data_IF_925524938550
#
_entry.id   IF_925524938550
#
_cell.length_a   1.000
_cell.length_b   1.000
_cell.length_c   1.000
_cell.angle_alpha   90.00
_cell.angle_beta   90.00
_cell.angle_gamma   90.00
#
_symmetry.space_group_name_H-M   'P 1'
#
loop_
_entity.id
_entity.type
_entity.pdbx_description
1 polymer ?
#
# COMPACT_ATOMS: atom_id res chain seq x y z
N UNK A 1 -0.62 20.71 39.51
CA UNK A 1 -1.31 21.18 38.11
C UNK A 1 -0.47 22.10 37.48
N UNK A 2 -0.61 22.34 36.04
CA UNK A 2 -0.55 21.75 34.97
C UNK A 2 0.13 21.03 33.86
N UNK A 3 0.39 20.17 33.28
CA UNK A 3 -0.90 19.59 32.57
C UNK A 3 -0.80 20.42 31.26
N UNK A 4 0.09 19.70 30.03
CA UNK A 4 0.30 19.89 29.01
C UNK A 4 0.51 19.23 27.89
N UNK A 5 -0.50 18.67 27.91
CA UNK A 5 -0.58 17.11 26.66
C UNK A 5 -0.31 17.76 25.45
N UNK A 6 0.98 17.78 24.71
CA UNK A 6 1.12 17.83 23.14
C UNK A 6 0.65 16.47 22.76
N UNK A 7 -0.55 16.01 22.27
CA UNK A 7 -1.44 15.53 21.66
C UNK A 7 -0.73 15.32 19.81
N UNK A 8 0.24 13.93 19.82
CA UNK A 8 0.44 13.86 18.59
C UNK A 8 -0.69 13.79 17.65
N UNK A 9 -0.47 14.78 16.26
CA UNK A 9 -1.09 14.62 14.89
C UNK A 9 -1.45 12.95 14.32
N UNK A 10 -2.59 12.90 14.33
CA UNK A 10 -3.23 11.85 14.70
C UNK A 10 -3.47 11.11 13.05
N UNK A 11 -2.02 10.93 12.49
CA UNK A 11 -1.56 10.01 11.61
C UNK A 11 -2.24 8.57 11.11
N UNK A 12 -3.22 8.49 11.10
CA UNK A 12 -4.35 7.22 10.05
C UNK A 12 -3.68 7.18 9.34
N UNK A 13 -3.17 5.95 9.04
CA UNK A 13 -2.70 4.80 8.10
C UNK A 13 -4.28 3.80 7.61
N UNK A 14 -3.78 3.76 6.05
CA UNK A 14 -5.23 2.69 5.69
C UNK A 14 -5.05 2.63 4.16
N UNK A 15 -5.99 1.59 3.91
CA UNK A 15 -6.32 1.67 2.13
C UNK A 15 -7.32 2.67 1.82
N UNK A 16 -6.44 2.95 0.55
CA UNK A 16 -7.29 3.92 -0.35
C UNK A 16 -8.10 3.23 -0.89
N UNK A 17 -9.95 3.93 -0.58
CA UNK A 17 -10.86 3.09 -1.60
C UNK A 17 -11.44 4.18 -1.90
N UNK A 18 -11.86 3.92 -2.78
CA UNK A 18 -12.99 5.38 -3.85
C UNK A 18 -14.07 4.75 -4.57
N UNK A 19 -14.51 5.85 -4.48
CA UNK A 19 -16.11 5.48 -4.82
C UNK A 19 -16.72 6.92 -5.89
N UNK A 20 -17.06 6.76 -6.93
CA UNK A 20 -17.37 7.82 -7.60
C UNK A 20 -17.72 7.71 -9.15
N UNK A 21 -18.28 9.14 -9.54
CA UNK A 21 -18.76 8.26 -11.37
C UNK A 21 -17.39 8.11 -12.52
N UNK A 22 -16.03 8.59 -11.81
CA UNK A 22 -14.92 7.72 -12.62
C UNK A 22 -14.84 6.55 -12.33
N UNK A 23 -15.16 5.92 -11.15
CA UNK A 23 -14.94 4.25 -10.83
C UNK A 23 -15.31 3.86 -11.82
N UNK A 24 -14.32 2.58 -12.81
CA UNK A 24 -14.83 1.57 -13.65
C UNK A 24 -16.18 0.56 -12.97
N UNK A 25 -16.98 0.08 -13.54
CA UNK A 25 -18.07 -0.59 -12.66
C UNK A 25 -17.86 -2.10 -12.58
N UNK A 26 -16.88 -2.49 -13.41
CA UNK A 26 -16.25 -3.94 -13.52
C UNK A 26 -15.14 -4.19 -14.35
N UNK A 27 -13.99 -5.75 -14.05
CA UNK A 27 -13.45 -6.01 -14.89
C UNK A 27 -14.01 -6.59 -16.04
N UNK A 28 -13.82 -6.84 -17.01
CA UNK A 28 -14.29 -7.16 -18.64
C UNK A 28 -14.11 -8.90 -18.24
N UNK A 29 -14.83 -9.75 -18.24
CA UNK A 29 -14.98 -10.94 -18.55
C UNK A 29 -14.24 -11.83 -17.16
N UNK A 30 -14.41 -10.80 -15.59
CA UNK A 30 -13.53 -11.66 -14.63
C UNK A 30 -14.71 -10.80 -13.54
N UNK A 31 -15.71 -11.77 -13.37
CA UNK A 31 -16.77 -11.47 -12.14
C UNK A 31 -16.05 -11.57 -10.83
N UNK A 32 -15.40 -12.62 -10.76
CA UNK A 32 -14.81 -12.77 -9.29
C UNK A 32 -14.02 -11.83 -8.82
N UNK A 33 -12.81 -11.23 -10.03
CA UNK A 33 -11.96 -10.34 -9.39
C UNK A 33 -12.85 -9.06 -9.46
N UNK A 34 -13.71 -8.91 -9.96
CA UNK A 34 -14.51 -7.84 -10.08
C UNK A 34 -15.38 -7.62 -8.53
N UNK A 35 -16.01 -8.87 -8.08
CA UNK A 35 -16.56 -8.78 -6.50
C UNK A 35 -15.09 -8.34 -5.55
N UNK A 36 -13.75 -9.08 -6.00
CA UNK A 36 -12.86 -8.92 -4.75
C UNK A 36 -12.55 -7.54 -4.73
N UNK A 37 -12.66 -6.54 -6.10
CA UNK A 37 -12.25 -5.22 -6.00
C UNK A 37 -12.64 -4.20 -5.54
N UNK A 38 -14.46 -4.99 -4.76
CA UNK A 38 -15.10 -3.54 -4.18
C UNK A 38 -15.49 -4.37 -3.10
N UNK A 39 -15.91 -3.18 -1.84
CA UNK A 39 -16.68 -3.46 -1.00
C UNK A 39 -17.81 -3.61 -1.06
N UNK A 40 -19.04 -4.14 0.24
CA UNK A 40 -20.19 -4.37 0.00
C UNK A 40 -21.21 -2.71 -0.22
N UNK A 41 -20.58 -1.50 -0.19
CA UNK A 41 -20.94 -0.08 0.31
C UNK A 41 -20.65 0.30 -1.05
N UNK A 42 -19.80 -0.68 -2.05
CA UNK A 42 -19.21 0.07 -3.58
C UNK A 42 -17.93 0.67 -3.45
N UNK A 43 -17.40 0.81 -2.33
CA UNK A 43 -15.93 1.27 -3.19
C UNK A 43 -15.11 0.84 -3.81
N UNK A 44 -14.24 0.69 -4.35
CA UNK A 44 -13.15 0.03 -5.01
C UNK A 44 -11.87 0.63 -4.21
N UNK A 45 -11.51 -0.71 -3.97
CA UNK A 45 -9.91 -1.10 -3.66
C UNK A 45 -8.82 -0.60 -4.36
N UNK A 46 -8.34 0.29 -4.69
CA UNK A 46 -6.96 0.49 -5.37
C UNK A 46 -6.00 -0.49 -4.90
N UNK A 47 -5.82 -0.88 -3.85
CA UNK A 47 -4.65 -1.46 -3.10
C UNK A 47 -3.83 -0.81 -2.87
N UNK A 48 -3.66 0.64 -2.59
CA UNK A 48 -2.70 1.18 -2.09
C UNK A 48 -3.10 1.79 -0.53
N UNK A 49 -2.15 1.89 -0.14
CA UNK A 49 -1.76 2.24 1.68
C UNK A 49 -1.64 3.56 1.46
N UNK A 50 -2.50 4.65 2.28
CA UNK A 50 -2.25 5.91 1.97
C UNK A 50 -1.98 6.44 3.68
N UNK A 51 -1.71 7.80 4.11
CA UNK A 51 -1.37 8.21 5.43
C UNK A 51 -2.16 9.78 5.45
N UNK A 52 -3.11 10.12 5.67
CA UNK A 52 -3.45 11.38 6.03
C UNK A 52 -2.46 12.09 7.04
N UNK A 53 -2.05 13.34 6.50
CA UNK A 53 -1.33 14.22 7.72
C UNK A 53 -0.91 15.39 7.15
N UNK A 54 -0.75 16.19 7.98
CA UNK A 54 -0.26 17.72 7.68
C UNK A 54 -1.48 18.87 8.01
N UNK A 55 -1.23 19.94 7.79
CA UNK A 55 -2.24 20.86 8.38
C UNK A 55 -1.90 22.08 6.86
N UNK A 56 -2.63 22.29 6.04
CA UNK A 56 -3.90 21.57 6.02
C UNK A 56 -3.64 19.84 5.48
N UNK A 57 -4.68 19.00 5.81
CA UNK A 57 -4.68 17.97 5.67
C UNK A 57 -4.13 17.31 4.34
N UNK A 58 -3.11 16.30 3.70
CA UNK A 58 -3.13 15.73 2.64
C UNK A 58 -2.65 14.62 2.95
N UNK A 59 -3.11 13.76 1.61
CA UNK A 59 -2.86 12.72 1.57
C UNK A 59 -1.43 12.32 0.80
N UNK A 60 -1.21 10.92 1.54
CA UNK A 60 0.76 10.55 1.23
C UNK A 60 0.22 9.01 0.75
N UNK A 61 0.50 8.47 -0.62
CA UNK A 61 0.78 7.06 -0.61
C UNK A 61 2.47 6.41 -0.30
N UNK A 62 1.83 5.56 0.98
CA UNK A 62 3.10 5.16 1.46
C UNK A 62 3.52 3.51 1.26
N UNK A 63 2.48 2.81 0.05
CA UNK A 63 2.80 1.48 -0.36
C UNK A 63 1.45 0.95 -0.81
N UNK A 64 1.63 -0.28 -1.08
CA UNK A 64 0.47 -1.13 -1.03
C UNK A 64 0.04 -2.00 -0.65
N UNK A 65 -1.59 -2.69 -0.21
CA UNK A 65 -1.85 -3.22 0.97
C UNK A 65 -1.56 -4.56 0.28
N UNK A 66 -1.83 -4.61 -1.48
CA UNK A 66 -1.34 -5.92 -2.01
C UNK A 66 0.03 -6.52 -1.55
N UNK A 67 0.12 -7.32 -0.84
CA UNK A 67 1.50 -7.99 -0.59
C UNK A 67 1.83 -9.06 -1.52
N UNK A 68 3.28 -7.99 -1.95
CA UNK A 68 3.77 -8.50 -3.11
C UNK A 68 4.89 -9.37 -2.47
N UNK A 69 4.64 -10.96 -2.55
CA UNK A 69 5.22 -11.51 -1.53
C UNK A 69 6.52 -11.85 -2.79
N UNK A 70 8.02 -12.13 -2.00
CA UNK A 70 9.27 -12.33 -2.91
C UNK A 70 10.07 -13.27 -2.48
N UNK A 71 9.89 -14.75 -2.93
CA UNK A 71 10.36 -15.89 -2.77
C UNK A 71 11.50 -16.39 -3.18
N UNK A 72 12.66 -15.84 -1.87
CA UNK A 72 13.97 -15.95 -1.95
C UNK A 72 14.29 -17.32 -0.73
N UNK A 73 14.96 -18.07 -1.82
CA UNK A 73 15.86 -19.37 -1.29
C UNK A 73 14.91 -20.09 -0.29
N UNK A 74 13.50 -20.11 -0.55
CA UNK A 74 12.34 -20.71 0.62
C UNK A 74 11.91 -19.66 2.04
N UNK A 75 12.53 -18.15 1.92
CA UNK A 75 11.58 -17.60 2.44
C UNK A 75 10.94 -16.23 1.62
N UNK A 76 9.33 -15.95 2.58
CA UNK A 76 8.55 -15.14 1.96
C UNK A 76 9.13 -13.66 2.77
N UNK A 77 9.29 -12.71 1.73
CA UNK A 77 9.72 -11.47 1.93
C UNK A 77 8.68 -10.91 1.46
N UNK A 78 8.43 -9.82 2.45
CA UNK A 78 7.43 -8.66 1.57
C UNK A 78 7.61 -7.35 1.13
N UNK A 79 7.61 -7.34 0.06
CA UNK A 79 8.19 -5.87 -0.33
C UNK A 79 8.09 -4.88 -0.14
N UNK A 80 6.22 -4.74 0.29
CA UNK A 80 5.88 -3.37 1.33
C UNK A 80 7.19 -3.24 2.10
N UNK A 81 7.51 -3.81 3.16
CA UNK A 81 7.85 -3.89 4.19
C UNK A 81 9.86 -3.03 3.85
N UNK A 82 10.15 -3.63 2.92
CA UNK A 82 11.52 -3.24 2.07
C UNK A 82 10.93 -1.52 1.51
N UNK A 83 10.23 -1.80 0.60
CA UNK A 83 9.75 -0.46 0.37
C UNK A 83 9.79 0.93 1.61
N UNK A 84 8.60 0.50 2.69
CA UNK A 84 8.44 1.15 3.97
C UNK A 84 10.11 1.53 4.86
N UNK A 85 10.73 0.50 4.38
CA UNK A 85 11.94 1.08 5.19
C UNK A 85 12.99 1.64 4.12
N UNK A 86 12.93 1.36 2.92
CA UNK A 86 13.47 2.32 2.29
C UNK A 86 13.22 3.73 1.53
N UNK A 87 11.97 4.31 2.16
CA UNK A 87 11.56 5.46 2.22
C UNK A 87 11.78 6.01 3.38
N UNK A 88 12.09 5.31 4.27
CA UNK A 88 12.62 6.20 5.75
C UNK A 88 13.58 7.19 5.37
N UNK A 89 14.69 6.55 4.02
CA UNK A 89 16.02 7.65 3.49
C UNK A 89 15.62 8.45 3.52
N UNK A 90 16.13 9.78 3.64
CA UNK A 90 15.80 11.22 3.06
C UNK A 90 16.17 11.50 1.61
N UNK A 91 17.01 10.85 1.16
CA UNK A 91 17.58 10.73 -0.29
C UNK A 91 16.28 9.77 -1.19
N UNK A 92 15.37 8.91 -0.73
CA UNK A 92 14.65 8.46 -1.55
C UNK A 92 13.35 8.82 -1.34
N UNK A 93 13.04 9.36 -2.43
CA UNK A 93 11.53 9.66 -2.66
C UNK A 93 10.18 9.22 -3.30
N UNK A 94 10.16 7.91 -3.99
CA UNK A 94 9.54 6.71 -4.08
C UNK A 94 10.46 5.99 -4.30
N UNK A 95 9.80 4.66 -4.00
CA UNK A 95 10.57 3.46 -4.49
C UNK A 95 9.63 2.04 -5.03
N UNK A 96 9.83 0.74 -5.53
CA UNK A 96 9.41 0.01 -5.82
C UNK A 96 9.91 -1.39 -5.59
N UNK A 97 9.42 -2.27 -4.90
CA UNK A 97 10.04 -3.34 -4.82
C UNK A 97 9.55 -4.85 -5.28
N UNK A 98 10.43 -5.51 -6.41
CA UNK A 98 10.01 -6.57 -7.32
C UNK A 98 10.75 -7.58 -6.76
N UNK A 99 10.01 -8.78 -7.19
CA UNK A 99 10.46 -10.45 -7.17
C UNK A 99 11.32 -10.45 -8.98
N UNK A 100 12.58 -10.50 -8.82
CA UNK A 100 13.40 -10.98 -9.92
C UNK A 100 13.51 -12.47 -9.94
N UNK A 101 12.75 -13.58 -11.16
CA UNK A 101 13.03 -14.94 -11.09
C UNK A 101 14.23 -15.06 -11.17
N UNK A 102 14.88 -16.10 -10.61
CA UNK A 102 16.55 -16.91 -10.21
C UNK A 102 16.02 -18.41 -10.30
N UNK A 103 16.72 -19.03 -11.01
CA UNK A 103 17.02 -19.99 -11.23
C UNK A 103 17.39 -21.42 -9.95
N UNK A 104 18.17 -20.60 -9.12
CA UNK A 104 18.78 -21.17 -7.62
C UNK A 104 17.74 -20.62 -6.71
N UNK A 105 17.36 -19.15 -6.69
CA UNK A 105 16.65 -18.76 -5.60
C UNK A 105 15.33 -18.96 -5.67
N UNK A 106 14.45 -18.79 -6.50
CA UNK A 106 13.22 -18.55 -7.25
C UNK A 106 13.16 -17.31 -7.64
N UNK A 107 13.09 -16.75 -6.62
CA UNK A 107 13.36 -14.85 -6.76
C UNK A 107 14.27 -13.99 -5.78
N UNK A 108 15.13 -12.96 -6.72
CA UNK A 108 15.95 -12.08 -6.25
C UNK A 108 15.11 -11.05 -5.78
N UNK A 109 15.29 -10.05 -4.62
CA UNK A 109 14.49 -8.96 -4.47
C UNK A 109 15.72 -7.78 -5.20
N UNK A 110 14.38 -7.07 -6.16
CA UNK A 110 15.09 -5.87 -7.21
C UNK A 110 14.45 -4.56 -7.11
#
# INVERSE_FOLDING_TARGET
GEGGDDEGEDESIGELCVRGPQVFGKYWGKPDATSEAFDDDGFFRTGDTVQLSGSPPSWKIVGRTSVDIIKYSGYKISALDIENKLLQHPSIRECAVVGIADEVRGQLVG
#
